data_IF_426865720239
#
_entry.id   IF_426865720239
#
_cell.length_a   1.000
_cell.length_b   1.000
_cell.length_c   1.000
_cell.angle_alpha   90.00
_cell.angle_beta   90.00
_cell.angle_gamma   90.00
#
_symmetry.space_group_name_H-M   'P 1'
#
loop_
_entity.id
_entity.type
_entity.pdbx_description
1 polymer ?
#
# COMPACT_ATOMS: atom_id res chain seq x y z
N UNK A 1 11.32 22.69 -7.53
CA UNK A 1 9.68 22.90 -7.83
C UNK A 1 9.13 21.51 -8.07
N UNK A 2 8.87 20.63 -6.56
CA UNK A 2 8.31 19.25 -6.22
C UNK A 2 6.67 19.48 -5.40
N UNK A 3 6.10 20.16 -5.35
CA UNK A 3 5.39 21.10 -4.35
C UNK A 3 3.92 20.59 -4.29
N UNK A 4 3.14 19.44 -5.25
CA UNK A 4 1.79 19.70 -5.85
C UNK A 4 1.65 17.77 -5.50
N UNK A 5 2.53 17.00 -4.69
CA UNK A 5 2.23 15.69 -3.91
C UNK A 5 1.21 16.17 -2.85
N UNK A 6 0.09 14.93 -3.20
CA UNK A 6 -0.81 14.90 -2.19
C UNK A 6 -0.10 14.29 -0.74
N UNK A 7 -0.42 14.19 0.59
CA UNK A 7 -0.13 13.84 1.25
C UNK A 7 0.14 12.07 1.77
N UNK A 8 -0.38 11.57 0.93
CA UNK A 8 -0.41 10.24 0.45
C UNK A 8 0.90 9.98 0.04
N UNK A 9 1.02 10.35 -1.42
CA UNK A 9 2.21 10.42 -2.58
C UNK A 9 3.67 10.95 -1.34
N UNK A 10 3.36 12.27 -0.77
CA UNK A 10 4.54 12.52 0.24
C UNK A 10 4.77 11.43 1.32
N UNK A 11 3.97 10.40 1.91
CA UNK A 11 4.70 9.29 2.57
C UNK A 11 4.82 8.41 1.36
N UNK A 12 4.19 8.39 0.61
CA UNK A 12 4.84 6.92 -0.27
C UNK A 12 6.52 7.40 -0.47
N UNK A 13 6.42 8.27 -0.38
CA UNK A 13 7.88 8.77 -0.99
C UNK A 13 8.87 8.92 0.14
N UNK A 14 8.53 9.30 1.41
CA UNK A 14 9.10 8.99 2.53
C UNK A 14 9.49 7.76 3.11
N UNK A 15 8.26 6.39 2.42
CA UNK A 15 8.90 5.51 2.65
C UNK A 15 9.52 5.06 1.51
N UNK A 16 9.94 4.96 0.42
CA UNK A 16 10.51 4.64 -0.89
C UNK A 16 12.09 5.14 -0.05
N UNK A 17 12.09 6.69 0.13
CA UNK A 17 13.65 6.63 0.61
C UNK A 17 13.85 5.79 1.96
N UNK A 18 13.14 5.58 3.04
CA UNK A 18 13.79 4.87 3.86
C UNK A 18 13.90 3.71 3.89
N UNK A 19 13.25 3.17 2.55
CA UNK A 19 13.47 1.70 2.79
C UNK A 19 14.23 1.02 1.22
N UNK A 20 14.99 1.51 0.46
CA UNK A 20 15.87 1.52 -0.72
C UNK A 20 14.36 1.32 -1.47
N UNK A 21 13.43 2.12 -2.10
CA UNK A 21 12.59 1.69 -3.22
C UNK A 21 11.68 0.79 -2.53
N UNK A 22 11.80 -0.35 -0.98
CA UNK A 22 10.94 -1.40 -0.73
C UNK A 22 11.85 -2.56 -0.67
N UNK A 23 12.80 -2.74 -1.04
CA UNK A 23 13.69 -3.70 -1.30
C UNK A 23 14.32 -4.13 -0.20
N UNK A 24 14.41 -2.91 1.08
CA UNK A 24 14.82 -3.65 2.42
C UNK A 24 13.39 -4.14 3.14
N UNK A 25 12.09 -3.66 2.88
CA UNK A 25 10.87 -4.12 3.68
C UNK A 25 10.74 -5.60 3.17
N UNK A 26 10.95 -5.69 1.21
CA UNK A 26 10.94 -7.21 1.08
C UNK A 26 11.86 -8.43 1.25
N UNK A 27 13.37 -7.61 1.78
CA UNK A 27 13.84 -8.59 1.94
C UNK A 27 14.20 -9.09 3.55
N UNK A 28 13.49 -7.86 4.57
CA UNK A 28 13.00 -8.55 5.81
C UNK A 28 11.79 -9.85 5.52
N UNK A 29 10.87 -9.67 4.76
CA UNK A 29 9.94 -10.58 4.97
C UNK A 29 10.53 -12.29 4.24
N UNK A 30 11.39 -11.90 3.55
CA UNK A 30 12.02 -13.40 2.67
C UNK A 30 12.80 -13.96 3.60
N UNK A 31 13.43 -13.20 4.82
CA UNK A 31 14.15 -13.63 5.86
C UNK A 31 13.59 -14.29 7.30
N UNK A 32 12.11 -13.65 7.49
CA UNK A 32 11.33 -14.02 8.31
C UNK A 32 10.65 -15.53 7.38
N UNK A 33 10.47 -15.43 6.18
CA UNK A 33 9.31 -16.21 5.36
C UNK A 33 10.24 -18.05 5.55
N UNK A 34 11.87 -17.81 5.55
CA UNK A 34 12.95 -18.56 5.14
C UNK A 34 12.98 -19.09 6.34
N UNK A 35 13.02 -18.35 7.56
CA UNK A 35 13.31 -19.06 9.11
C UNK A 35 14.32 -18.10 9.34
N UNK A 36 15.16 -17.55 8.75
CA UNK A 36 16.78 -16.87 8.96
C UNK A 36 16.70 -16.17 10.33
N UNK A 37 15.66 -15.56 10.92
CA UNK A 37 14.74 -14.73 11.82
C UNK A 37 14.58 -15.52 13.02
N UNK A 38 14.82 -16.62 12.82
CA UNK A 38 14.09 -17.78 14.18
C UNK A 38 14.79 -17.61 15.55
N UNK A 39 16.00 -17.59 15.18
CA UNK A 39 16.82 -16.86 16.29
C UNK A 39 16.63 -15.76 17.05
N UNK A 40 16.00 -14.65 16.60
CA UNK A 40 15.53 -13.69 16.79
C UNK A 40 14.00 -13.80 18.02
N UNK A 41 13.89 -14.98 17.84
CA UNK A 41 12.07 -15.36 18.24
C UNK A 41 11.43 -15.55 17.33
N UNK A 42 11.38 -15.20 16.35
CA UNK A 42 10.57 -15.41 15.12
C UNK A 42 9.90 -17.07 15.50
N UNK A 43 8.19 -16.95 14.88
CA UNK A 43 7.62 -18.36 15.11
C UNK A 43 6.98 -18.84 13.60
N UNK A 44 6.75 -20.32 13.44
CA UNK A 44 6.09 -20.77 12.24
C UNK A 44 5.39 -19.66 12.02
N UNK A 45 4.07 -18.91 12.69
CA UNK A 45 2.61 -18.13 12.65
C UNK A 45 3.43 -16.49 11.95
N UNK A 46 4.24 -16.14 12.51
CA UNK A 46 5.24 -14.83 11.52
C UNK A 46 5.69 -15.17 9.97
N UNK A 47 6.55 -16.25 10.25
CA UNK A 47 6.94 -16.81 8.69
C UNK A 47 5.85 -16.91 7.55
N UNK A 48 4.24 -17.62 7.89
CA UNK A 48 3.36 -17.71 7.38
C UNK A 48 2.41 -15.88 7.36
N UNK A 49 2.92 -15.19 7.93
CA UNK A 49 2.37 -13.66 7.96
C UNK A 49 3.37 -13.15 7.03
N UNK A 50 4.42 -13.36 7.32
CA UNK A 50 5.80 -12.62 6.23
C UNK A 50 5.50 -13.26 4.51
N UNK A 51 4.71 -14.54 4.25
CA UNK A 51 4.87 -15.34 3.08
C UNK A 51 3.63 -14.39 2.39
N UNK A 52 2.61 -13.98 3.49
CA UNK A 52 1.39 -13.61 2.82
C UNK A 52 1.47 -12.44 2.55
N UNK A 53 2.25 -11.57 2.93
CA UNK A 53 2.68 -10.38 2.13
C UNK A 53 3.67 -10.64 1.20
N UNK A 54 4.47 -11.16 1.12
CA UNK A 54 5.31 -11.55 -0.07
C UNK A 54 4.37 -11.89 -1.13
N UNK A 55 3.61 -12.68 -1.09
CA UNK A 55 2.24 -12.74 -2.06
C UNK A 55 1.41 -11.92 -2.44
N UNK A 56 1.12 -10.95 -1.62
CA UNK A 56 0.37 -9.47 -1.92
C UNK A 56 1.66 -8.69 -3.19
N UNK A 57 2.87 -8.74 -3.00
CA UNK A 57 3.52 -7.49 -3.59
C UNK A 57 4.23 -8.11 -4.75
N UNK A 58 4.76 -9.63 -4.76
CA UNK A 58 4.96 -10.50 -5.54
C UNK A 58 4.14 -11.21 -6.76
N UNK A 59 2.69 -11.61 -6.42
CA UNK A 59 2.26 -12.42 -7.40
C UNK A 59 0.99 -11.61 -7.83
N UNK A 60 0.80 -10.40 -8.59
CA UNK A 60 0.16 -10.08 -9.40
C UNK A 60 -1.02 -11.24 -9.72
N UNK A 61 -0.80 -12.04 -10.29
CA UNK A 61 -1.31 -13.57 -10.88
C UNK A 61 -2.13 -14.36 -9.68
N UNK A 62 -1.61 -14.06 -8.46
CA UNK A 62 -1.96 -15.12 -7.16
C UNK A 62 -3.51 -13.91 -6.49
N UNK A 63 -3.19 -12.78 -7.01
CA UNK A 63 -4.87 -11.78 -6.95
C UNK A 63 -5.80 -12.64 -7.74
N UNK A 64 -6.07 -13.59 -9.12
CA UNK A 64 -7.08 -13.92 -9.47
C UNK A 64 -6.94 -15.31 -8.45
N UNK A 65 -5.98 -15.78 -8.03
CA UNK A 65 -6.26 -17.22 -7.10
C UNK A 65 -7.24 -16.79 -6.18
N UNK A 66 -6.71 -15.70 -5.37
CA UNK A 66 -7.17 -15.44 -3.57
C UNK A 66 -8.84 -14.66 -4.38
N UNK A 67 -8.85 -14.09 -5.08
CA UNK A 67 -10.43 -13.79 -5.55
C UNK A 67 -11.39 -14.58 -6.11
N UNK A 68 -10.97 -16.30 -6.74
CA UNK A 68 -11.37 -17.39 -7.24
C UNK A 68 -11.67 -17.72 -5.93
N UNK A 69 -10.55 -17.59 -4.69
CA UNK A 69 -10.95 -18.86 -3.35
C UNK A 69 -11.70 -17.87 -2.49
N UNK A 70 -12.01 -16.50 -2.22
CA UNK A 70 -12.48 -15.88 -1.43
C UNK A 70 -14.17 -15.61 -1.88
N UNK A 71 -14.54 -15.13 -3.53
CA UNK A 71 -15.65 -15.38 -3.91
C UNK A 71 -16.46 -16.68 -3.22
N UNK A 72 -16.09 -17.54 -3.40
CA UNK A 72 -16.44 -19.16 -2.91
C UNK A 72 -16.90 -18.85 -1.12
N UNK A 73 -15.86 -17.95 -0.14
CA UNK A 73 -15.99 -17.80 0.76
C UNK A 73 -17.06 -16.47 1.66
N UNK A 74 -17.54 -15.52 1.08
CA UNK A 74 -17.84 -13.98 1.40
C UNK A 74 -19.36 -14.53 0.55
N UNK A 75 -20.09 -15.29 1.14
CA UNK A 75 -22.03 -15.18 0.66
C UNK A 75 -21.90 -14.69 2.46
N UNK A 76 -21.78 -13.53 2.64
CA UNK A 76 -21.98 -12.44 3.58
C UNK A 76 -22.44 -11.21 3.36
N UNK A 77 -23.40 -11.47 4.12
CA UNK A 77 -25.12 -10.36 4.24
C UNK A 77 -24.11 -8.93 3.80
N UNK A 78 -24.84 -8.28 2.83
CA UNK A 78 -24.48 -6.85 2.60
C UNK A 78 -24.51 -5.61 3.77
N UNK A 79 -23.11 -5.76 4.01
CA UNK A 79 -23.26 -4.52 4.84
C UNK A 79 -23.83 -3.35 4.74
N UNK A 80 -24.74 -2.81 5.59
CA UNK A 80 -25.50 -1.58 4.69
C UNK A 80 -24.43 -0.55 4.90
N UNK A 81 -23.55 0.05 4.41
CA UNK A 81 -23.21 1.08 4.38
C UNK A 81 -23.81 2.47 4.41
N UNK A 82 -24.23 3.32 5.77
CA UNK A 82 -24.83 4.71 5.89
C UNK A 82 -23.93 5.07 6.77
N UNK A 83 -23.12 5.97 6.38
CA UNK A 83 -22.85 6.89 7.53
C UNK A 83 -22.58 7.96 6.80
N UNK A 84 -23.82 8.93 6.78
CA UNK A 84 -23.56 10.42 5.83
C UNK A 84 -22.39 11.13 6.98
N UNK A 85 -21.30 10.97 6.38
CA UNK A 85 -20.13 11.52 7.59
C UNK A 85 -20.71 13.25 8.27
N UNK A 86 -20.76 13.17 9.39
CA UNK A 86 -21.12 14.31 10.28
C UNK A 86 -19.74 15.54 9.56
N UNK A 87 -20.23 16.54 8.79
CA UNK A 87 -19.05 17.47 9.07
C UNK A 87 -18.14 17.72 9.85
N UNK A 88 -18.33 18.19 11.10
CA UNK A 88 -17.97 18.36 12.23
C UNK A 88 -16.96 17.54 12.81
N UNK A 89 -17.49 16.26 12.56
CA UNK A 89 -15.98 15.42 12.39
C UNK A 89 -15.09 14.81 11.27
N UNK A 90 -15.37 15.36 10.11
CA UNK A 90 -14.65 15.20 8.94
C UNK A 90 -14.16 16.41 9.53
N UNK A 91 -14.50 17.59 10.03
CA UNK A 91 -13.02 18.56 10.03
C UNK A 91 -12.15 18.16 11.12
N UNK A 92 -12.56 17.57 12.39
CA UNK A 92 -11.81 17.28 13.63
C UNK A 92 -10.75 16.31 12.79
N UNK A 93 -10.75 15.02 12.15
CA UNK A 93 -10.37 14.41 12.07
C UNK A 93 -9.17 15.13 10.81
N UNK A 94 -9.65 16.19 9.92
CA UNK A 94 -8.53 16.95 8.94
C UNK A 94 -7.51 17.52 9.64
N UNK A 95 -8.19 18.43 10.84
CA UNK A 95 -7.23 19.29 11.93
C UNK A 95 -6.51 18.32 12.91
N UNK A 96 -6.73 16.89 13.14
CA UNK A 96 -5.97 16.00 13.62
C UNK A 96 -4.80 15.02 12.87
N UNK A 97 -5.10 15.16 11.73
CA UNK A 97 -4.05 14.67 10.69
C UNK A 97 -3.15 16.02 10.37
N UNK A 98 -3.65 16.93 9.87
CA UNK A 98 -2.34 18.07 10.22
C UNK A 98 -1.84 18.02 11.43
N UNK A 99 -2.18 18.33 12.37
CA UNK A 99 -1.23 18.46 13.95
C UNK A 99 -0.39 17.05 13.62
N UNK A 100 -0.42 15.98 13.73
CA UNK A 100 -0.27 14.99 13.32
C UNK A 100 0.88 14.86 12.58
N UNK A 101 1.06 15.36 11.22
CA UNK A 101 1.96 15.26 10.14
C UNK A 101 2.86 17.00 10.76
N UNK A 102 2.65 18.07 10.96
CA UNK A 102 3.33 18.76 12.04
C UNK A 102 4.53 18.36 12.68
N UNK A 103 3.85 17.80 13.95
CA UNK A 103 4.58 16.95 14.98
C UNK A 103 5.99 15.77 13.98
N UNK A 104 5.21 15.40 13.15
CA UNK A 104 6.12 14.30 12.25
C UNK A 104 7.16 14.46 11.65
N UNK A 105 7.50 15.69 11.02
CA UNK A 105 7.84 15.88 9.72
C UNK A 105 7.40 15.56 8.88
N UNK A 106 6.00 15.66 8.71
CA UNK A 106 5.14 15.33 7.40
C UNK A 106 4.82 13.84 7.43
N UNK A 107 5.09 12.79 8.64
CA UNK A 107 4.86 11.36 8.38
C UNK A 107 6.45 10.70 8.89
N UNK A 108 7.91 11.30 8.23
CA UNK A 108 9.20 10.79 8.54
C UNK A 108 9.05 10.39 9.99
N UNK A 109 8.97 11.25 10.94
CA UNK A 109 9.42 10.50 12.23
C UNK A 109 8.61 8.77 12.40
N UNK A 110 7.50 8.61 11.88
CA UNK A 110 6.58 7.39 12.06
C UNK A 110 7.55 6.26 10.99
N UNK A 111 7.50 6.68 10.27
CA UNK A 111 8.33 5.50 9.01
C UNK A 111 9.84 5.76 9.24
N UNK A 112 10.62 6.34 10.08
CA UNK A 112 11.83 5.67 10.37
C UNK A 112 11.64 4.85 11.59
N UNK A 113 11.00 5.24 12.66
CA UNK A 113 10.00 4.17 13.22
C UNK A 113 9.65 2.92 12.72
N UNK A 114 9.39 2.83 11.80
CA UNK A 114 8.65 1.34 11.57
C UNK A 114 9.85 0.86 11.11
N UNK A 115 10.39 1.54 10.03
CA UNK A 115 11.76 0.89 9.65
C UNK A 115 12.63 0.24 10.93
N UNK A 116 12.87 1.46 11.85
CA UNK A 116 14.33 0.62 13.14
C UNK A 116 13.75 -0.59 14.02
N UNK A 117 12.17 -0.15 13.87
CA UNK A 117 11.89 -1.48 14.61
C UNK A 117 11.54 -3.00 13.54
N UNK A 118 11.23 -3.29 12.21
CA UNK A 118 11.29 -3.66 11.29
C UNK A 118 12.73 -4.54 10.90
N UNK A 119 14.29 -3.76 11.46
CA UNK A 119 15.42 -3.92 11.27
C UNK A 119 15.84 -4.48 12.15
N UNK A 120 14.93 -4.46 13.77
CA UNK A 120 15.46 -4.78 15.05
C UNK A 120 16.56 -3.49 15.34
N UNK A 121 16.62 -2.49 15.19
CA UNK A 121 17.64 -1.15 15.61
C UNK A 121 17.33 -0.80 16.93
N UNK A 122 15.82 -1.41 17.61
CA UNK A 122 15.21 -1.38 18.83
C UNK A 122 14.91 -1.93 19.48
N UNK A 123 15.56 -2.76 19.73
CA UNK A 123 15.33 -4.04 20.15
C UNK A 123 15.81 -3.81 21.59
N UNK A 124 15.99 -3.32 22.07
CA UNK A 124 16.32 -2.87 23.63
C UNK A 124 14.74 -2.34 24.30
N UNK A 125 13.98 -1.97 23.45
CA UNK A 125 12.71 -1.13 23.80
C UNK A 125 11.44 -2.17 24.05
N UNK A 126 11.93 -3.49 24.05
CA UNK A 126 11.13 -4.55 24.00
C UNK A 126 9.90 -4.78 22.61
N UNK A 127 10.06 -4.59 21.93
CA UNK A 127 9.75 -4.74 20.24
C UNK A 127 10.01 -6.29 20.33
N UNK A 128 8.56 -6.42 19.84
CA UNK A 128 8.46 -8.27 19.06
C UNK A 128 8.40 -8.62 18.07
N UNK A 129 8.82 -10.00 17.42
CA UNK A 129 8.67 -10.29 16.36
C UNK A 129 7.61 -10.17 15.79
N UNK A 130 6.16 -9.69 16.52
CA UNK A 130 4.74 -9.53 15.37
C UNK A 130 4.46 -7.98 15.21
N UNK A 131 5.62 -7.17 15.88
CA UNK A 131 5.51 -6.00 15.90
C UNK A 131 6.63 -5.66 14.79
N UNK A 132 7.84 -5.69 14.27
CA UNK A 132 8.70 -5.88 13.43
C UNK A 132 7.71 -6.58 11.70
N UNK A 133 7.07 -7.16 12.01
CA UNK A 133 5.97 -8.01 11.27
C UNK A 133 5.36 -6.61 11.02
N UNK A 134 4.43 -6.43 11.90
CA UNK A 134 3.18 -5.19 11.60
C UNK A 134 4.31 -3.82 11.03
N UNK A 135 5.41 -3.53 11.47
CA UNK A 135 6.17 -2.37 10.59
C UNK A 135 6.13 -2.70 9.44
N UNK A 136 6.98 -3.32 9.25
CA UNK A 136 6.75 -4.42 7.47
C UNK A 136 6.16 -3.74 6.56
N UNK A 137 4.94 -4.26 7.00
CA UNK A 137 3.49 -4.33 6.53
C UNK A 137 2.92 -2.91 6.78
N UNK A 138 2.93 -1.95 7.21
CA UNK A 138 2.37 -0.50 7.05
C UNK A 138 3.56 0.36 6.37
N UNK A 139 5.16 0.00 6.19
CA UNK A 139 5.61 0.53 4.91
C UNK A 139 4.98 0.19 3.81
N UNK A 140 5.22 -1.38 4.00
CA UNK A 140 4.59 -2.25 2.41
C UNK A 140 2.89 -1.01 1.76
N UNK A 141 1.94 -0.90 2.87
CA UNK A 141 0.60 -0.45 2.70
C UNK A 141 0.58 1.11 2.68
N UNK A 142 1.68 1.89 2.84
CA UNK A 142 1.81 3.45 2.88
C UNK A 142 2.86 3.28 1.64
N UNK A 143 3.88 3.10 1.79
CA UNK A 143 4.71 3.05 0.44
C UNK A 143 4.47 2.65 -0.85
N UNK A 144 4.04 1.76 -1.18
CA UNK A 144 3.06 0.87 -2.70
C UNK A 144 2.00 0.83 -2.66
N UNK A 145 1.09 1.08 -1.93
CA UNK A 145 -0.34 1.12 -1.78
C UNK A 145 -0.83 -0.31 -2.68
N UNK A 146 -0.78 -1.46 -2.28
CA UNK A 146 -0.97 -2.63 -2.78
C UNK A 146 -2.51 -3.24 -2.29
N UNK A 147 -2.90 -2.76 -0.76
CA UNK A 147 -4.10 -2.93 -0.57
C UNK A 147 -5.45 -1.84 -1.37
N UNK A 148 -4.87 -1.51 -2.18
CA UNK A 148 -6.16 -0.56 -2.65
C UNK A 148 -7.58 -1.69 -3.54
N UNK A 149 -8.01 -1.93 -2.49
CA UNK A 149 -9.12 -2.71 -2.63
C UNK A 149 -10.36 -1.66 -2.19
N UNK A 150 -10.92 -0.86 -3.46
CA UNK A 150 -12.57 -0.09 -2.64
C UNK A 150 -12.35 1.36 -2.86
N UNK A 151 -12.05 2.29 -3.55
CA UNK A 151 -13.28 2.82 -4.31
C UNK A 151 -12.40 4.30 -4.97
N UNK A 152 -12.54 4.25 -5.82
CA UNK A 152 -12.61 4.93 -7.38
C UNK A 152 -12.68 4.40 -8.56
N UNK A 153 -13.70 3.93 -8.68
CA UNK A 153 -14.50 4.03 -9.95
C UNK A 153 -14.56 5.48 -10.95
N UNK A 154 -13.22 5.99 -10.74
CA UNK A 154 -13.34 7.12 -11.26
C UNK A 154 -13.66 6.64 -12.96
N UNK A 155 -14.85 7.29 -13.49
CA UNK A 155 -14.93 7.08 -14.93
C UNK A 155 -13.66 7.68 -15.62
N UNK A 156 -12.90 7.34 -16.39
CA UNK A 156 -12.37 7.83 -17.44
C UNK A 156 -13.23 7.94 -18.43
N UNK A 157 -13.56 9.53 -18.91
CA UNK A 157 -14.03 10.24 -19.73
C UNK A 157 -13.35 9.66 -21.26
N UNK A 158 -13.57 8.51 -21.84
CA UNK A 158 -12.97 8.14 -22.75
C UNK A 158 -13.54 9.37 -24.34
N UNK A 159 -12.17 10.16 -23.81
CA UNK A 159 -11.74 11.39 -25.31
C UNK A 159 -10.99 10.98 -25.82
N UNK A 160 -12.17 10.33 -27.30
CA UNK A 160 -11.23 9.79 -28.31
C UNK A 160 -9.93 10.28 -28.94
N UNK A 161 -9.41 9.30 -29.63
CA UNK A 161 -8.67 9.29 -30.98
C UNK A 161 -9.67 8.41 -31.98
N UNK A 162 -10.58 8.69 -32.37
CA UNK A 162 -11.38 7.79 -34.01
C UNK A 162 -10.51 8.25 -34.66
N UNK A 163 -10.03 8.13 -35.22
CA UNK A 163 -8.51 7.95 -36.38
C UNK A 163 -9.41 7.83 -37.65
N UNK A 164 -9.94 8.94 -38.12
CA UNK A 164 -10.60 9.35 -39.37
C UNK A 164 -9.29 9.36 -40.33
N UNK A 165 -9.84 8.25 -40.86
CA UNK A 165 -9.50 7.97 -42.46
C UNK A 165 -9.78 8.70 -43.55
N UNK A 166 -8.97 9.61 -43.80
CA UNK A 166 -9.39 10.63 -45.18
C UNK A 166 -9.30 10.26 -46.15
N UNK A 167 -10.23 9.87 -46.71
CA UNK A 167 -10.09 8.96 -48.13
C UNK A 167 -10.05 10.15 -49.20
N UNK A 168 -8.87 9.86 -49.73
CA UNK A 168 -8.61 10.58 -51.09
C UNK A 168 -9.33 10.18 -52.46
N UNK A 169 -10.02 11.08 -53.10
CA UNK A 169 -10.79 10.66 -54.07
C UNK A 169 -9.81 10.68 -55.54
N UNK A 170 -9.86 9.36 -55.50
CA UNK A 170 -8.94 8.97 -57.30
C UNK A 170 -9.52 9.79 -58.53
N UNK A 171 -8.57 11.14 -58.77
CA UNK A 171 -9.13 11.36 -60.52
C UNK A 171 -8.98 10.11 -61.40
N UNK A 172 -10.04 9.61 -62.16
CA UNK A 172 -9.85 9.00 -63.15
C UNK A 172 -10.60 10.20 -64.27
N UNK A 173 -9.39 10.30 -64.96
CA UNK A 173 -9.31 11.66 -66.04
C UNK A 173 -10.23 10.80 -67.32
N UNK A 174 -10.63 11.72 -67.64
CA UNK A 174 -10.69 12.03 -69.13
C UNK A 174 -11.37 10.52 -70.21
#
# INVERSE_FOLDING_TARGET
MCDNLTPQQRLAKIVAEETDGGRTVVRFFVQVADGELDHEGFKPNHRMDAAKELVKVGLTEFDDYIRANHAVTLRRAPRTRRETSDPEMEQSHQELAQYARELTDGGRTVIKLYADVMNGLLDDEGFKPHHRVAAGRELLKRGFDYECDHATSTVVPAKGDLCTTTVVPVKTGT
#
